data_IF_549833150876
#
_entry.id   IF_549833150876
#
_cell.length_a   1.000
_cell.length_b   1.000
_cell.length_c   1.000
_cell.angle_alpha   90.00
_cell.angle_beta   90.00
_cell.angle_gamma   90.00
#
_symmetry.space_group_name_H-M   'P 1'
#
loop_
_entity.id
_entity.type
_entity.pdbx_description
1 polymer ?
#
# COMPACT_ATOMS: atom_id res chain seq x y z
N UNK A 1 -18.39 0.43 2.29
CA UNK A 1 -17.57 -0.23 3.15
C UNK A 1 -17.16 -1.71 2.38
N UNK A 2 -15.24 -1.94 2.66
CA UNK A 2 -14.71 -2.88 1.70
C UNK A 2 -15.76 -4.06 2.84
N UNK A 3 -15.55 -5.14 1.99
CA UNK A 3 -16.08 -6.66 2.42
C UNK A 3 -15.22 -7.66 3.30
N UNK A 4 -13.63 -7.25 3.16
CA UNK A 4 -12.43 -7.18 3.52
C UNK A 4 -11.85 -6.86 4.83
N UNK A 5 -10.88 -7.71 5.60
CA UNK A 5 -10.61 -6.62 7.06
C UNK A 5 -9.11 -6.38 6.89
N UNK A 6 -8.88 -6.43 5.43
CA UNK A 6 -7.31 -6.26 5.06
C UNK A 6 -6.66 -4.57 5.00
N UNK A 7 -5.82 -4.14 5.55
CA UNK A 7 -5.24 -3.25 5.70
C UNK A 7 -4.88 -2.33 4.37
N UNK A 8 -5.75 -1.21 4.40
CA UNK A 8 -4.98 -0.64 3.11
C UNK A 8 -4.54 0.64 2.90
N UNK A 9 -3.35 0.09 2.30
CA UNK A 9 -2.48 1.19 1.54
C UNK A 9 -2.95 2.70 0.64
N UNK A 10 -2.89 4.07 1.69
CA UNK A 10 -3.12 4.59 0.54
C UNK A 10 -1.31 5.68 0.68
N UNK A 11 -1.19 6.29 -0.99
CA UNK A 11 -0.09 7.08 -1.53
C UNK A 11 -0.94 8.15 -1.88
N UNK A 12 0.23 8.99 -1.39
CA UNK A 12 -0.02 10.84 -1.90
C UNK A 12 0.74 11.56 -2.19
N UNK A 13 0.90 12.26 -3.16
CA UNK A 13 1.97 13.44 -4.03
C UNK A 13 1.26 14.62 -3.45
N UNK A 14 1.82 15.86 -3.31
CA UNK A 14 1.39 17.14 -3.35
C UNK A 14 2.59 18.35 -3.47
N UNK A 15 2.23 19.57 -3.26
CA UNK A 15 3.26 20.49 -3.11
C UNK A 15 4.40 20.90 -2.38
N UNK A 16 3.46 20.69 -1.01
CA UNK A 16 3.86 20.90 -0.13
C UNK A 16 3.62 19.44 1.21
N UNK A 17 4.46 19.47 2.07
CA UNK A 17 3.66 18.27 3.18
C UNK A 17 2.42 18.72 3.89
N UNK A 18 1.73 19.91 3.74
CA UNK A 18 0.58 19.95 4.51
C UNK A 18 -0.86 19.56 3.68
N UNK A 19 -0.38 19.72 2.33
CA UNK A 19 -1.20 19.31 1.13
C UNK A 19 -1.29 17.67 1.12
N UNK A 20 -0.35 17.00 1.27
CA UNK A 20 0.14 15.69 1.87
C UNK A 20 -1.39 15.34 3.45
N UNK A 21 -0.44 15.88 4.27
CA UNK A 21 -1.27 15.63 5.68
C UNK A 21 -2.74 15.83 5.58
N UNK A 22 -3.02 16.85 4.64
CA UNK A 22 -4.74 17.43 4.36
C UNK A 22 -5.40 16.07 3.74
N UNK A 23 -5.21 15.36 2.64
CA UNK A 23 -5.58 14.00 2.03
C UNK A 23 -5.59 12.77 3.28
N UNK A 24 -4.50 12.90 3.70
CA UNK A 24 -4.28 11.61 4.79
C UNK A 24 -5.32 11.51 5.61
N UNK A 25 -5.46 13.18 6.37
CA UNK A 25 -6.42 13.25 7.39
C UNK A 25 -7.91 12.94 7.01
N UNK A 26 -8.15 13.79 5.61
CA UNK A 26 -9.63 13.28 5.24
C UNK A 26 -9.84 11.91 4.96
N UNK A 27 -9.14 11.18 4.28
CA UNK A 27 -9.12 9.83 4.54
C UNK A 27 -9.56 9.14 5.77
N UNK A 28 -8.81 9.52 7.01
CA UNK A 28 -8.70 9.27 8.44
C UNK A 28 -10.58 9.43 9.02
N UNK A 29 -11.04 10.51 8.17
CA UNK A 29 -12.62 11.27 8.32
C UNK A 29 -13.57 10.86 8.00
N UNK A 30 -13.21 9.63 6.86
CA UNK A 30 -14.06 8.86 5.60
C UNK A 30 -13.47 7.25 5.71
N UNK A 31 -13.81 6.35 6.74
CA UNK A 31 -13.42 5.44 6.98
C UNK A 31 -13.82 4.55 6.01
N UNK A 32 -13.10 4.09 5.12
CA UNK A 32 -12.72 2.81 4.02
C UNK A 32 -13.80 3.30 3.15
N UNK A 33 -14.36 4.37 2.64
CA UNK A 33 -14.89 4.64 1.13
C UNK A 33 -13.97 3.99 -0.08
N UNK A 34 -14.47 3.05 -0.59
CA UNK A 34 -13.66 2.30 -1.51
C UNK A 34 -13.79 3.37 -2.69
N UNK A 35 -14.69 3.87 -3.18
CA UNK A 35 -14.93 5.00 -4.07
C UNK A 35 -14.07 5.62 -3.83
N UNK A 36 -14.05 6.37 -2.64
CA UNK A 36 -13.01 7.49 -2.31
C UNK A 36 -11.55 7.02 -2.60
N UNK A 37 -11.09 6.02 -2.26
CA UNK A 37 -9.56 5.14 -1.78
C UNK A 37 -9.53 5.09 -3.66
N UNK A 38 -10.30 4.22 -4.09
CA UNK A 38 -10.01 4.32 -5.39
C UNK A 38 -9.75 5.73 -6.78
N UNK A 39 -10.52 6.67 -6.49
CA UNK A 39 -10.40 7.88 -7.05
C UNK A 39 -8.80 8.59 -6.77
N UNK A 40 -8.94 8.20 -5.56
CA UNK A 40 -7.07 8.65 -4.66
C UNK A 40 -6.50 7.95 -5.63
N UNK A 41 -6.50 6.70 -5.91
CA UNK A 41 -4.99 6.16 -6.36
C UNK A 41 -5.26 6.09 -7.74
N UNK A 42 -6.49 6.36 -8.74
CA UNK A 42 -6.28 6.68 -9.58
C UNK A 42 -5.63 8.08 -10.21
N UNK A 43 -5.79 9.00 -9.65
CA UNK A 43 -4.99 10.52 -9.47
C UNK A 43 -3.54 10.33 -9.71
N UNK A 44 -2.90 9.12 -8.13
CA UNK A 44 -1.68 8.89 -8.23
C UNK A 44 -0.98 8.31 -9.11
N UNK A 45 -1.77 7.35 -9.84
CA UNK A 45 -0.78 6.30 -10.57
C UNK A 45 -0.06 6.96 -11.49
N UNK A 46 -0.42 8.56 -12.12
CA UNK A 46 1.07 8.45 -12.62
C UNK A 46 1.78 10.00 -12.02
N UNK A 47 3.14 10.62 -11.81
CA UNK A 47 3.64 11.22 -11.80
C UNK A 47 2.94 12.56 -11.88
N UNK A 48 2.79 13.08 -10.99
CA UNK A 48 2.01 14.68 -10.98
C UNK A 48 3.26 15.67 -10.81
N UNK A 49 3.49 16.54 -11.85
CA UNK A 49 4.41 17.51 -12.25
C UNK A 49 4.27 18.22 -10.84
N UNK A 50 5.81 18.90 -10.45
CA UNK A 50 5.27 19.93 -9.56
C UNK A 50 4.85 19.47 -7.88
N UNK A 51 4.68 17.75 -8.02
CA UNK A 51 4.44 17.42 -6.65
C UNK A 51 5.85 16.49 -5.92
N UNK A 52 6.49 17.28 -5.57
CA UNK A 52 7.97 17.33 -4.67
C UNK A 52 7.71 16.09 -3.33
N UNK A 53 6.79 16.55 -2.69
CA UNK A 53 6.32 15.84 -1.16
C UNK A 53 5.55 14.79 -1.70
N UNK A 54 5.98 13.63 -1.17
CA UNK A 54 5.38 12.12 -1.17
C UNK A 54 5.25 11.62 0.33
N UNK A 55 4.31 10.53 0.59
CA UNK A 55 3.84 9.90 1.86
C UNK A 55 3.74 8.82 1.15
N UNK A 56 2.76 7.63 2.42
CA UNK A 56 2.01 6.67 2.54
C UNK A 56 1.60 6.82 4.08
N UNK A 57 0.09 6.43 4.04
CA UNK A 57 -0.71 5.62 5.45
C UNK A 57 -1.24 4.67 4.74
N UNK A 58 -0.81 3.57 6.21
CA UNK A 58 -2.01 2.33 6.15
C UNK A 58 -2.22 2.64 6.95
N UNK A 59 -3.58 2.37 6.82
CA UNK A 59 -4.79 2.16 7.84
C UNK A 59 -5.66 0.64 7.73
N UNK A 60 -5.86 0.79 9.04
CA UNK A 60 -6.52 -0.77 9.31
C UNK A 60 -7.45 -0.17 9.60
N UNK A 61 -8.78 -1.40 9.10
CA UNK A 61 -10.33 -1.60 8.56
C UNK A 61 -10.70 -1.67 9.84
N UNK A 62 -10.48 -2.43 10.92
CA UNK A 62 -11.09 -2.64 11.87
C UNK A 62 -10.75 -1.98 13.82
N UNK A 63 -9.84 -0.81 13.70
CA UNK A 63 -9.32 -0.38 14.47
C UNK A 63 -9.57 1.31 14.75
N UNK A 64 -9.95 1.84 13.43
CA UNK A 64 -9.38 3.38 12.66
C UNK A 64 -7.77 3.38 12.88
N UNK A 65 -7.08 2.57 13.40
CA UNK A 65 -5.30 3.02 13.82
C UNK A 65 -4.50 3.16 12.13
N UNK A 66 -3.58 3.85 11.94
CA UNK A 66 -2.80 3.96 10.89
C UNK A 66 -1.59 3.78 11.46
N UNK A 67 -0.42 3.35 10.20
CA UNK A 67 1.00 3.60 10.29
C UNK A 67 1.07 4.74 9.27
N UNK A 68 2.13 5.50 9.61
CA UNK A 68 2.43 6.99 8.34
C UNK A 68 3.85 6.96 8.67
N UNK A 69 4.10 6.94 7.15
CA UNK A 69 5.38 6.63 6.25
C UNK A 69 5.99 8.35 7.34
N UNK A 70 7.43 9.11 7.25
CA UNK A 70 8.26 10.20 6.96
C UNK A 70 6.88 10.50 5.64
N UNK A 71 7.03 12.30 5.70
CA UNK A 71 6.70 12.81 4.35
C UNK A 71 8.22 12.97 3.58
N UNK A 72 7.86 13.10 2.72
CA UNK A 72 9.70 13.39 1.70
C UNK A 72 9.95 14.09 1.03
N UNK A 73 10.46 14.91 0.72
CA UNK A 73 10.61 15.55 -0.73
C UNK A 73 12.10 14.49 -1.73
N UNK A 74 11.17 14.36 -2.55
CA UNK A 74 11.94 13.34 -3.88
C UNK A 74 12.31 13.92 -4.95
N UNK A 75 13.36 14.07 -5.12
CA UNK A 75 13.98 14.66 -6.53
C UNK A 75 13.53 13.83 -7.76
N UNK A 76 13.72 14.44 -8.71
CA UNK A 76 13.37 14.02 -10.75
C UNK A 76 14.18 12.58 -10.48
N UNK A 77 14.99 12.12 -9.65
CA UNK A 77 15.47 10.93 -10.56
C UNK A 77 14.49 10.00 -10.74
N UNK A 78 14.61 9.55 -11.98
CA UNK A 78 14.19 7.89 -12.75
C UNK A 78 15.31 7.13 -12.12
N UNK A 79 14.43 6.40 -10.63
CA UNK A 79 15.59 5.44 -10.48
C UNK A 79 15.09 4.06 -11.13
N UNK A 80 16.26 2.97 -11.56
CA UNK A 80 15.97 1.81 -12.10
C UNK A 80 15.78 1.07 -11.17
N UNK A 81 14.53 0.29 -11.23
CA UNK A 81 14.36 -0.46 -10.04
C UNK A 81 14.72 -1.70 -10.87
N UNK A 82 15.22 -2.73 -8.96
CA UNK A 82 15.90 -4.00 -9.47
C UNK A 82 15.73 -4.80 -8.39
N UNK A 83 15.42 -5.90 -8.68
CA UNK A 83 14.38 -6.44 -8.23
C UNK A 83 15.93 -7.84 -7.96
N UNK A 84 16.01 -7.64 -6.56
CA UNK A 84 16.69 -8.81 -5.61
C UNK A 84 15.92 -9.75 -4.65
N UNK A 85 16.15 -10.93 -4.99
CA UNK A 85 15.96 -11.93 -4.33
C UNK A 85 16.67 -12.38 -3.16
N UNK A 86 16.30 -12.31 -2.14
CA UNK A 86 17.07 -12.94 -0.84
C UNK A 86 16.85 -14.23 -0.85
N UNK A 87 17.88 -14.54 0.70
CA UNK A 87 17.82 -16.26 1.20
C UNK A 87 16.39 -16.06 2.33
N UNK A 88 16.02 -17.39 2.36
CA UNK A 88 14.81 -17.61 3.07
C UNK A 88 14.77 -17.01 4.80
N UNK A 89 14.57 -16.58 5.44
CA UNK A 89 14.44 -15.70 6.51
C UNK A 89 13.55 -16.55 7.50
N UNK A 90 14.38 -16.79 8.95
CA UNK A 90 13.64 -17.88 9.91
C UNK A 90 12.02 -17.62 10.15
N UNK A 91 11.65 -16.48 9.64
CA UNK A 91 9.84 -16.20 10.12
C UNK A 91 9.33 -16.33 9.50
N UNK A 92 9.88 -17.06 7.82
CA UNK A 92 8.71 -17.40 6.09
C UNK A 92 7.33 -17.66 6.50
N UNK A 93 7.57 -18.76 7.16
CA UNK A 93 6.20 -19.52 7.93
C UNK A 93 5.10 -18.03 7.93
N UNK A 94 5.83 -17.90 9.08
CA UNK A 94 5.00 -16.48 9.48
C UNK A 94 4.34 -15.59 8.71
N UNK A 95 5.18 -15.29 8.08
CA UNK A 95 4.86 -14.37 6.79
C UNK A 95 4.05 -14.61 6.06
N UNK A 96 4.24 -16.09 5.43
CA UNK A 96 3.37 -16.93 4.51
C UNK A 96 1.59 -16.62 5.10
N UNK A 97 1.25 -17.10 5.93
CA UNK A 97 0.35 -17.19 7.31
C UNK A 97 -0.14 -16.05 7.18
N UNK A 98 0.45 -15.03 7.26
CA UNK A 98 -0.22 -13.41 7.34
C UNK A 98 -0.51 -13.02 5.96
N UNK A 99 0.10 -12.72 4.83
CA UNK A 99 -0.28 -12.85 3.49
C UNK A 99 -0.85 -13.64 2.86
N UNK A 100 -1.41 -15.26 3.27
CA UNK A 100 -2.49 -15.72 2.94
C UNK A 100 -3.68 -14.99 3.26
N UNK A 101 -4.12 -13.90 3.72
CA UNK A 101 -5.24 -12.69 3.76
C UNK A 101 -5.38 -12.44 2.84
N UNK A 102 -4.67 -12.07 2.14
CA UNK A 102 -4.84 -11.62 0.46
C UNK A 102 -4.82 -12.44 -0.49
N UNK A 103 -5.76 -12.02 -0.95
CA UNK A 103 -6.45 -13.77 -2.22
C UNK A 103 -5.41 -13.44 -3.59
N UNK A 104 -5.10 -12.10 -3.79
CA UNK A 104 -4.10 -13.08 -5.25
C UNK A 104 -2.40 -13.61 -4.53
N UNK A 105 -1.98 -13.23 -3.30
CA UNK A 105 -0.61 -14.52 -2.92
C UNK A 105 -1.79 -15.27 -2.76
N UNK A 106 -2.82 -15.91 -1.82
CA UNK A 106 -3.45 -17.50 -1.75
C UNK A 106 -3.43 -17.75 -2.76
N UNK A 107 -3.93 -17.56 -4.16
CA UNK A 107 -4.27 -17.49 -5.80
C UNK A 107 -2.86 -18.13 -6.37
N UNK A 108 -2.01 -17.53 -5.97
CA UNK A 108 -0.15 -17.63 -6.33
C UNK A 108 -0.25 -19.18 -5.67
N UNK A 109 -0.30 -18.81 -4.61
CA UNK A 109 0.53 -20.04 -3.50
C UNK A 109 -0.28 -21.58 -3.81
N UNK A 110 -1.58 -21.29 -4.10
CA UNK A 110 -2.67 -22.55 -4.40
C UNK A 110 -1.80 -22.98 -5.91
N UNK A 111 -1.96 -22.21 -6.61
CA UNK A 111 -1.55 -22.44 -7.88
C UNK A 111 -0.29 -23.62 -7.85
N UNK A 112 1.20 -22.89 -7.11
CA UNK A 112 2.58 -23.19 -7.17
C UNK A 112 1.97 -24.69 -6.30
N UNK A 113 1.36 -24.62 -5.35
CA UNK A 113 1.41 -26.25 -4.21
C UNK A 113 0.37 -26.90 -5.75
N UNK A 114 -0.56 -26.55 -6.05
CA UNK A 114 -1.24 -27.63 -7.01
C UNK A 114 -0.25 -28.18 -7.97
N UNK A 115 0.92 -27.61 -8.77
CA UNK A 115 1.69 -28.03 -9.85
C UNK A 115 2.75 -29.28 -8.51
N UNK A 116 3.23 -28.55 -7.84
CA UNK A 116 3.90 -29.87 -6.70
C UNK A 116 3.48 -30.99 -6.34
N UNK A 117 1.87 -31.22 -6.09
CA UNK A 117 1.50 -31.99 -5.60
C UNK A 117 1.37 -33.19 -6.69
N UNK A 118 1.18 -33.12 -8.49
CA UNK A 118 1.07 -33.84 -9.47
C UNK A 118 2.82 -34.37 -10.06
#
# INVERSE_FOLDING_TARGET
APQDALPRLVTWSGRTIEAVKTIFDEVARHPMDTEFLALLNNIQTEPIRKFQYRGFRVYSVNDCTFYESPIEKVTKQTQSLVLIIGDVDCHWKQKIETFNEFPVFRKTIRACTDILKS
#
